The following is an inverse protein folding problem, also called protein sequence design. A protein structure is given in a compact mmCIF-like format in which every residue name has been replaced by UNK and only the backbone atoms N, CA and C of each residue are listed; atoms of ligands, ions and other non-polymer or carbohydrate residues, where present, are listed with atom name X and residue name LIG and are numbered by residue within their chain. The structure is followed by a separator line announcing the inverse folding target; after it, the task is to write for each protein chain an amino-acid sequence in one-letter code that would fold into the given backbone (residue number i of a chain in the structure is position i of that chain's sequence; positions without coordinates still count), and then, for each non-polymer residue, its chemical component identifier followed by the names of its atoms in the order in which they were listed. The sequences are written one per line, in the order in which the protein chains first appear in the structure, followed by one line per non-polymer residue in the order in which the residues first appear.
data_IF_991243001440
#
_entry.id   IF_991243001440
#
_cell.length_a   1.000
_cell.length_b   1.000
_cell.length_c   1.000
_cell.angle_alpha   90.00
_cell.angle_beta   90.00
_cell.angle_gamma   90.00
#
_symmetry.space_group_name_H-M   'P 1'
#
loop_
_entity.id
_entity.type
_entity.pdbx_description
1 polymer ?
#
# COMPACT_ATOMS: atom_id res chain seq x y z
N UNK A 1 8.95 -8.96 17.60
CA UNK A 1 7.16 -9.55 17.26
C UNK A 1 6.50 -9.83 17.95
N UNK A 2 5.43 -8.85 18.24
CA UNK A 2 4.74 -8.18 19.32
C UNK A 2 4.30 -10.05 20.22
N UNK A 3 3.54 -10.85 19.63
CA UNK A 3 2.86 -12.12 20.04
C UNK A 3 4.32 -13.04 20.55
N UNK A 4 5.58 -13.02 19.88
CA UNK A 4 6.99 -13.37 20.87
C UNK A 4 6.80 -12.59 22.44
N UNK A 5 6.96 -11.55 22.36
CA UNK A 5 7.04 -10.83 23.09
C UNK A 5 6.01 -11.08 24.62
N UNK A 6 4.81 -11.05 23.74
CA UNK A 6 3.74 -10.95 25.09
C UNK A 6 4.21 -12.35 25.88
N UNK A 7 4.33 -13.23 25.06
CA UNK A 7 4.35 -14.82 25.07
C UNK A 7 5.74 -14.55 26.33
N UNK A 8 6.93 -14.08 26.25
CA UNK A 8 8.24 -14.44 26.88
C UNK A 8 7.80 -13.07 28.23
N UNK A 9 6.82 -12.30 28.40
CA UNK A 9 6.10 -11.53 29.43
C UNK A 9 5.28 -12.78 30.52
N UNK A 10 4.85 -13.74 29.63
CA UNK A 10 4.14 -14.53 30.80
C UNK A 10 2.30 -13.94 30.69
N UNK A 11 1.72 -13.34 29.34
CA UNK A 11 0.93 -12.56 28.53
C UNK A 11 -0.02 -13.49 27.56
N UNK A 12 0.34 -14.74 28.01
CA UNK A 12 -0.09 -15.75 26.74
C UNK A 12 0.44 -16.72 26.14
N UNK A 13 0.04 -17.52 25.46
CA UNK A 13 0.54 -18.42 24.93
C UNK A 13 0.63 -17.98 22.86
N UNK A 14 1.82 -18.19 22.33
CA UNK A 14 1.73 -18.21 21.21
C UNK A 14 2.26 -19.00 20.36
N UNK A 15 2.80 -19.91 21.02
CA UNK A 15 3.17 -21.62 20.18
C UNK A 15 1.77 -22.29 20.02
N UNK A 16 1.63 -22.80 17.98
CA UNK A 16 0.24 -23.08 18.30
C UNK A 16 0.63 -24.30 18.78
N UNK A 17 1.11 -24.83 18.87
CA UNK A 17 1.04 -26.77 19.74
C UNK A 17 0.48 -26.58 20.78
N UNK A 18 0.49 -25.42 21.74
CA UNK A 18 0.08 -25.09 22.88
C UNK A 18 -1.10 -24.25 22.81
N UNK A 19 -1.90 -23.89 21.73
CA UNK A 19 -3.10 -23.55 21.66
C UNK A 19 -4.04 -24.60 21.12
N UNK A 20 -4.97 -24.65 21.75
CA UNK A 20 -6.13 -25.54 22.00
C UNK A 20 -6.85 -24.72 20.91
N UNK A 21 -7.21 -25.45 19.49
CA UNK A 21 -8.09 -24.86 18.44
C UNK A 21 -9.23 -25.52 18.90
N UNK A 22 -11.11 -24.75 18.80
CA UNK A 22 -12.41 -25.17 19.39
C UNK A 22 -12.97 -25.05 17.85
N UNK A 23 -13.76 -25.65 17.77
CA UNK A 23 -14.76 -25.61 16.41
C UNK A 23 -13.69 -26.46 14.82
N UNK A 24 -13.66 -25.85 14.01
CA UNK A 24 -13.05 -26.01 12.89
C UNK A 24 -11.60 -25.72 12.76
N UNK A 25 -10.93 -26.99 12.48
CA UNK A 25 -9.73 -27.58 12.64
C UNK A 25 -9.07 -26.59 11.45
N UNK A 26 -8.03 -25.79 12.05
CA UNK A 26 -7.19 -24.77 11.45
C UNK A 26 -6.86 -24.92 9.94
N UNK A 27 -6.69 -26.82 9.72
CA UNK A 27 -6.20 -27.09 8.15
C UNK A 27 -7.46 -27.11 7.33
N UNK A 28 -8.45 -26.84 7.94
CA UNK A 28 -9.69 -26.58 6.84
C UNK A 28 -10.00 -25.83 6.83
N UNK A 29 -10.02 -24.55 7.88
CA UNK A 29 -9.68 -22.77 7.43
C UNK A 29 -8.52 -22.56 6.73
N UNK A 30 -7.55 -23.13 6.55
CA UNK A 30 -6.63 -22.72 5.65
C UNK A 30 -6.89 -22.62 4.35
N UNK A 31 -6.59 -21.47 3.86
CA UNK A 31 -6.94 -20.79 2.72
C UNK A 31 -5.61 -20.37 1.88
N UNK A 32 -5.31 -20.15 0.41
CA UNK A 32 -4.25 -19.46 0.13
C UNK A 32 -4.59 -18.22 0.05
N UNK A 33 -3.58 -17.21 0.30
CA UNK A 33 -3.76 -16.11 0.26
C UNK A 33 -2.88 -15.54 -0.57
N UNK A 34 -3.34 -14.80 -1.46
CA UNK A 34 -2.25 -13.97 -2.59
C UNK A 34 -1.59 -12.79 -2.04
N UNK A 35 0.11 -12.33 -2.53
CA UNK A 35 0.87 -11.68 -1.67
C UNK A 35 -0.20 -10.39 -2.52
N UNK A 36 0.02 -9.15 -1.12
CA UNK A 36 -0.46 -7.93 -1.64
C UNK A 36 -0.02 -7.08 -3.46
N UNK A 37 1.42 -7.40 -3.29
CA UNK A 37 2.07 -6.90 -4.67
C UNK A 37 2.36 -8.00 -5.97
N UNK A 38 1.63 -9.13 -5.66
CA UNK A 38 1.43 -10.06 -6.70
C UNK A 38 -0.47 -9.69 -7.50
N UNK A 39 -0.95 -9.33 -6.34
CA UNK A 39 -1.97 -9.02 -6.48
C UNK A 39 -2.08 -7.25 -7.88
N UNK A 40 -1.30 -6.50 -6.95
CA UNK A 40 -0.60 -5.05 -7.61
C UNK A 40 -0.25 -5.36 -9.20
N UNK A 41 0.77 -6.07 -8.98
CA UNK A 41 1.25 -6.75 -10.71
C UNK A 41 0.41 -6.98 -11.70
N UNK A 42 -0.55 -7.93 -11.69
CA UNK A 42 -1.74 -8.62 -12.08
C UNK A 42 -2.21 -7.38 -12.66
N UNK A 43 -2.36 -6.57 -11.31
CA UNK A 43 -4.07 -5.19 -12.03
C UNK A 43 -3.12 -3.86 -12.55
N UNK A 44 -1.85 -4.37 -12.39
CA UNK A 44 -0.88 -2.90 -12.97
C UNK A 44 0.02 -2.97 -14.07
N UNK A 45 0.24 -3.75 -14.91
CA UNK A 45 1.04 -4.58 -15.21
C UNK A 45 2.32 -4.28 -15.97
N UNK A 46 2.20 -2.41 -16.27
CA UNK A 46 2.75 -0.92 -16.50
C UNK A 46 3.70 -0.41 -15.16
N UNK A 47 3.07 -1.30 -13.70
CA UNK A 47 3.80 -0.10 -13.14
C UNK A 47 4.83 -1.33 -12.15
N UNK A 48 5.67 -0.57 -11.99
CA UNK A 48 7.07 -1.64 -11.17
C UNK A 48 6.94 -1.10 -10.04
N UNK A 49 7.43 -2.14 -9.17
CA UNK A 49 7.56 -1.74 -7.46
C UNK A 49 8.60 -2.64 -7.01
N UNK A 50 9.56 -1.67 -6.45
CA UNK A 50 10.74 -2.20 -5.74
C UNK A 50 10.52 -1.94 -4.36
N UNK A 51 10.09 -2.86 -3.50
CA UNK A 51 9.35 -3.29 -2.02
C UNK A 51 10.67 -3.62 -0.87
N UNK A 52 11.48 -3.40 -0.95
CA UNK A 52 12.23 -5.29 0.06
C UNK A 52 12.34 -4.34 1.36
N UNK A 53 12.46 -5.25 2.38
CA UNK A 53 11.52 -4.76 3.48
C UNK A 53 10.91 -3.54 3.77
N UNK A 54 10.12 -3.24 2.81
CA UNK A 54 8.80 -2.44 3.13
C UNK A 54 7.77 -2.55 4.34
N UNK A 55 7.50 -1.98 5.31
CA UNK A 55 6.75 -2.06 5.97
C UNK A 55 5.52 -2.13 5.63
N UNK A 56 3.94 -2.10 6.65
CA UNK A 56 2.81 -2.00 6.23
C UNK A 56 2.47 -0.58 5.97
N UNK A 57 2.98 0.30 6.66
CA UNK A 57 2.64 2.03 6.55
C UNK A 57 2.72 2.47 5.05
N UNK A 58 4.32 2.31 4.73
CA UNK A 58 3.90 3.05 2.96
C UNK A 58 3.27 2.26 2.10
N UNK A 59 3.56 0.61 2.25
CA UNK A 59 2.36 -0.33 1.25
C UNK A 59 1.05 0.40 1.40
N UNK A 60 0.59 0.88 2.03
CA UNK A 60 -1.51 0.89 2.30
C UNK A 60 -1.22 2.30 2.02
N UNK A 61 -0.63 3.41 2.33
CA UNK A 61 -0.95 4.29 2.00
C UNK A 61 -0.78 4.57 -0.09
N UNK A 62 0.52 3.62 -0.08
CA UNK A 62 0.71 3.61 -1.81
C UNK A 62 -0.56 2.79 -2.55
N UNK A 63 -1.17 2.14 -2.06
CA UNK A 63 -1.89 1.03 -2.31
C UNK A 63 -3.21 1.92 -2.31
N UNK A 64 -3.52 2.45 -1.66
CA UNK A 64 -4.70 3.65 -1.50
C UNK A 64 -4.81 4.62 -2.65
N UNK A 65 -3.61 5.40 -2.65
CA UNK A 65 -3.24 6.09 -4.14
C UNK A 65 -3.31 5.26 -5.54
N UNK A 66 -3.06 4.04 -5.71
CA UNK A 66 -3.77 3.21 -6.93
C UNK A 66 -5.41 2.83 -6.52
N UNK A 67 -6.00 2.90 -5.73
CA UNK A 67 -7.47 2.86 -5.86
C UNK A 67 -7.69 3.64 -6.04
N UNK A 68 -7.51 5.28 -5.49
CA UNK A 68 -8.17 6.65 -6.16
C UNK A 68 -7.82 6.57 -7.89
N UNK A 69 -6.53 6.84 -7.77
CA UNK A 69 -6.30 6.73 -9.36
C UNK A 69 -7.22 5.66 -10.33
N UNK A 70 -7.23 4.31 -10.12
CA UNK A 70 -8.43 3.53 -10.38
C UNK A 70 -9.80 4.21 -10.54
N UNK A 71 -10.08 4.61 -9.35
CA UNK A 71 -11.28 5.02 -10.07
C UNK A 71 -11.66 6.21 -10.56
N UNK A 72 -10.42 7.17 -10.52
CA UNK A 72 -10.32 8.55 -11.95
C UNK A 72 -9.88 7.75 -13.40
N UNK A 73 -9.77 6.15 -12.91
CA UNK A 73 -10.01 6.03 -14.61
C UNK A 73 -8.56 5.74 -14.89
N UNK A 74 -7.58 6.73 -14.69
CA UNK A 74 -6.54 7.11 -14.97
C UNK A 74 -5.22 6.02 -14.64
N UNK A 75 -5.14 4.55 -14.59
CA UNK A 75 -4.38 3.93 -14.32
C UNK A 75 -3.71 3.53 -15.66
N UNK A 76 -4.03 3.93 -16.29
CA UNK A 76 -2.79 3.23 -18.00
C UNK A 76 -1.70 4.22 -17.99
N UNK A 77 -1.87 5.45 -17.16
CA UNK A 77 -0.86 6.45 -17.06
C UNK A 77 0.54 6.46 -15.80
N UNK A 78 0.12 4.82 -14.92
CA UNK A 78 0.98 4.91 -13.92
C UNK A 78 2.25 3.50 -15.10
N UNK A 79 1.89 3.57 -16.56
CA UNK A 79 2.60 2.22 -17.47
C UNK A 79 4.25 3.38 -17.20
N UNK A 80 4.84 2.49 -17.05
CA UNK A 80 6.72 2.81 -17.29
C UNK A 80 6.97 3.32 -15.79
N UNK A 81 5.95 3.75 -14.55
CA UNK A 81 6.42 4.08 -13.60
C UNK A 81 6.85 3.11 -12.38
N UNK A 82 8.17 3.32 -12.22
CA UNK A 82 8.75 2.58 -10.96
C UNK A 82 8.22 3.20 -9.52
N UNK A 83 7.92 2.35 -8.83
CA UNK A 83 7.69 2.76 -7.33
C UNK A 83 8.63 1.98 -6.00
N UNK A 84 9.26 3.23 -5.57
CA UNK A 84 10.60 2.13 -4.83
C UNK A 84 10.21 2.96 -3.16
N UNK A 85 9.56 1.85 -2.42
CA UNK A 85 9.54 1.80 -1.26
C UNK A 85 9.68 1.30 -0.01
N UNK A 86 10.70 1.01 1.07
CA UNK A 86 11.04 0.12 1.91
C UNK A 86 12.52 0.46 1.71
N UNK A 87 13.57 -0.84 1.86
CA UNK A 87 15.28 -0.34 1.43
C UNK A 87 15.43 0.10 0.46
N UNK A 88 16.28 1.23 -0.16
CA UNK A 88 16.61 1.61 -1.09
C UNK A 88 17.93 0.53 -1.89
N UNK A 89 17.56 -0.47 -2.58
CA UNK A 89 18.73 -0.62 -3.48
C UNK A 89 19.87 -0.28 -3.68
N UNK A 90 21.07 -0.54 -3.99
CA UNK A 90 22.20 -0.04 -3.37
C UNK A 90 22.91 0.48 -4.66
N UNK A 91 22.31 -0.14 -6.10
CA UNK A 91 22.77 0.05 -7.39
C UNK A 91 21.22 0.53 -7.84
N UNK A 92 20.35 1.49 -8.84
CA UNK A 92 19.34 1.52 -9.18
C UNK A 92 19.19 2.91 -10.07
N UNK A 93 18.65 2.69 -11.22
CA UNK A 93 18.51 3.86 -12.41
C UNK A 93 17.83 3.30 -12.81
N UNK A 94 16.53 4.25 -12.91
CA UNK A 94 15.19 4.22 -13.69
C UNK A 94 14.65 5.92 -13.92
N UNK A 95 14.13 5.93 -14.95
CA UNK A 95 14.07 7.13 -15.59
C UNK A 95 12.60 7.59 -14.80
N UNK A 96 11.37 7.23 -14.95
CA UNK A 96 10.27 7.43 -14.04
C UNK A 96 9.93 6.76 -12.67
N UNK A 97 10.70 7.34 -12.06
CA UNK A 97 10.87 7.07 -10.39
C UNK A 97 10.02 7.99 -9.33
N UNK A 98 9.39 7.48 -8.43
CA UNK A 98 8.73 7.81 -7.32
C UNK A 98 9.07 6.96 -6.07
N UNK A 99 10.02 7.74 -4.65
CA UNK A 99 10.65 6.94 -4.11
C UNK A 99 9.93 7.60 -2.96
N UNK A 100 9.35 6.52 -1.89
CA UNK A 100 8.57 7.14 -0.96
C UNK A 100 9.40 6.37 0.43
N UNK A 101 9.05 7.22 1.20
CA UNK A 101 8.86 7.14 2.72
C UNK A 101 10.64 6.78 3.24
N UNK A 102 11.10 7.35 4.50
CA UNK A 102 12.30 7.50 4.90
C UNK A 102 13.45 6.44 5.21
N UNK A 103 12.98 5.16 4.44
CA UNK A 103 13.45 4.00 4.71
C UNK A 103 14.38 3.64 2.99
N UNK A 104 13.77 4.34 2.26
CA UNK A 104 14.72 4.59 0.62
C UNK A 104 15.34 6.18 0.62
N UNK A 105 15.63 6.79 1.10
CA UNK A 105 15.87 8.25 1.45
C UNK A 105 17.66 8.14 0.74
N UNK A 106 18.49 6.90 1.06
CA UNK A 106 19.15 6.85 -0.39
C UNK A 106 18.94 7.56 -1.43
N UNK A 107 17.89 7.48 -1.97
CA UNK A 107 17.60 7.70 -3.35
C UNK A 107 16.91 9.09 -3.53
N UNK A 108 17.32 10.10 -2.61
CA UNK A 108 16.88 11.43 -2.51
C UNK A 108 17.47 12.42 -3.37
N UNK A 109 17.12 12.65 -4.39
CA UNK A 109 17.76 14.21 -4.59
C UNK A 109 18.17 13.66 -6.27
N UNK A 110 18.28 11.93 -6.40
CA UNK A 110 18.11 11.47 -7.78
C UNK A 110 16.70 11.12 -8.38
N UNK A 111 15.84 11.27 -7.21
CA UNK A 111 14.56 10.99 -7.94
C UNK A 111 13.44 11.67 -6.87
N UNK A 112 11.98 12.06 -7.94
CA UNK A 112 10.91 12.38 -6.89
C UNK A 112 10.94 11.87 -5.55
N UNK A 113 10.84 12.38 -4.18
CA UNK A 113 10.89 11.97 -3.11
C UNK A 113 9.63 12.32 -2.23
N UNK A 114 9.37 11.34 -1.44
CA UNK A 114 8.17 11.38 -0.65
C UNK A 114 8.91 11.46 0.96
N UNK A 115 9.22 12.22 2.07
CA UNK A 115 9.63 12.23 3.30
C UNK A 115 8.62 11.66 4.02
N UNK A 116 8.94 11.08 4.96
CA UNK A 116 7.66 9.94 5.95
C UNK A 116 7.84 8.68 6.51
N UNK A 117 6.97 8.47 7.84
CA UNK A 117 6.95 7.20 7.96
C UNK A 117 6.02 6.72 8.70
N UNK A 118 4.71 6.38 7.92
CA UNK A 118 4.29 7.07 6.42
C UNK A 118 4.48 7.74 6.79
N UNK A 119 4.65 8.84 5.42
CA UNK A 119 3.95 10.00 4.43
C UNK A 119 2.65 9.62 4.60
N UNK A 120 1.93 11.03 4.62
CA UNK A 120 0.91 10.91 3.60
C UNK A 120 0.76 10.62 2.65
N UNK A 121 -0.92 9.66 2.83
CA UNK A 121 -1.68 9.72 1.84
C UNK A 121 -1.79 10.48 0.41
N UNK A 122 -1.99 12.17 0.64
CA UNK A 122 -2.23 12.87 -0.16
C UNK A 122 -0.70 13.03 -0.79
N UNK A 123 0.37 13.37 0.00
CA UNK A 123 1.77 13.85 -0.71
C UNK A 123 2.53 12.52 -1.73
N UNK A 124 2.09 10.93 -1.12
CA UNK A 124 2.03 10.57 -2.21
C UNK A 124 1.66 10.34 -3.47
N UNK A 125 0.13 10.73 -3.72
CA UNK A 125 -1.13 10.78 -4.72
C UNK A 125 -0.49 11.57 -5.46
N UNK A 126 0.00 12.74 -4.41
CA UNK A 126 0.08 14.13 -5.59
C UNK A 126 1.47 14.02 -6.14
N UNK A 127 2.71 13.33 -5.67
CA UNK A 127 3.78 13.39 -6.17
C UNK A 127 3.94 12.07 -7.20
N UNK A 128 3.29 11.04 -7.11
CA UNK A 128 2.58 9.97 -7.79
C UNK A 128 2.10 10.54 -9.28
N UNK A 129 0.98 11.46 -9.43
CA UNK A 129 0.24 12.04 -9.75
C UNK A 129 1.13 13.17 -11.12
N UNK A 130 2.18 13.82 -10.40
CA UNK A 130 2.87 14.84 -10.99
C UNK A 130 3.49 14.00 -11.59
N UNK A 131 4.42 12.95 -11.62
CA UNK A 131 5.54 12.33 -11.94
C UNK A 131 4.68 11.40 -13.81
N UNK A 132 3.27 11.27 -13.11
CA UNK A 132 2.61 10.21 -14.32
C UNK A 132 1.74 11.35 -15.24
N UNK A 133 1.40 12.62 -14.90
CA UNK A 133 0.47 13.72 -15.87
C UNK A 133 -0.80 13.16 -15.32
N UNK A 134 -1.11 12.83 -13.85
CA UNK A 134 -2.50 12.45 -13.91
C UNK A 134 -3.48 13.46 -13.02
N UNK A 135 -4.58 13.97 -13.85
CA UNK A 135 -5.15 14.88 -12.99
C UNK A 135 -5.81 14.40 -11.62
N UNK A 136 -5.04 15.39 -10.42
CA UNK A 136 -4.75 15.06 -9.31
C UNK A 136 -5.97 15.68 -8.46
N UNK A 137 -6.75 16.67 -9.39
CA UNK A 137 -8.01 17.07 -8.50
C UNK A 137 -9.39 16.03 -8.60
N UNK A 138 -9.34 15.54 -10.20
CA UNK A 138 -10.12 14.52 -9.92
C UNK A 138 -9.92 13.15 -8.99
N UNK A 139 -8.64 12.75 -9.19
CA UNK A 139 -8.15 12.00 -8.13
C UNK A 139 -8.83 12.40 -6.80
N UNK A 140 -8.43 13.00 -5.83
CA UNK A 140 -9.05 13.73 -4.67
C UNK A 140 -10.94 13.97 -4.91
N UNK A 141 -11.10 14.31 -5.69
CA UNK A 141 -12.75 14.14 -5.96
C UNK A 141 -13.15 12.94 -6.09
N UNK A 142 -12.44 11.77 -6.55
CA UNK A 142 -13.20 10.22 -6.59
C UNK A 142 -12.73 9.68 -4.72
N UNK A 143 -11.60 10.00 -4.66
CA UNK A 143 -11.70 10.05 -3.14
C UNK A 143 -12.51 10.54 -2.26
N UNK A 144 -12.77 11.57 -2.07
CA UNK A 144 -14.19 12.03 -1.54
C UNK A 144 -15.28 11.24 -1.72
N UNK A 145 -15.60 11.15 -2.62
CA UNK A 145 -16.31 10.53 -3.46
C UNK A 145 -16.92 9.43 -2.58
N UNK A 146 -15.34 8.47 -2.99
CA UNK A 146 -15.61 7.14 -2.01
C UNK A 146 -15.74 7.03 -0.15
N UNK A 147 -14.86 8.10 0.33
CA UNK A 147 -15.43 7.93 1.70
C UNK A 147 -16.38 8.85 2.17
N UNK A 148 -17.39 9.72 0.88
CA UNK A 148 -18.44 9.59 1.73
C UNK A 148 -19.73 9.18 1.76
N UNK A 149 -19.24 7.97 0.54
CA UNK A 149 -19.96 6.49 0.26
C UNK A 149 -19.58 5.44 1.35
N UNK A 150 -18.74 5.29 1.98
CA UNK A 150 -18.13 4.86 3.26
C UNK A 150 -18.94 5.42 4.86
N UNK A 151 -18.29 6.73 4.75
CA UNK A 151 -18.95 7.51 6.19
C UNK A 151 -20.35 8.20 6.28
N UNK A 152 -21.15 8.03 4.91
CA UNK A 152 -22.16 8.38 4.84
C UNK A 152 -23.24 7.38 4.12
N UNK A 153 -23.80 6.69 4.37
CA UNK A 153 -24.84 5.91 3.65
C UNK A 153 -24.52 4.23 2.82
N UNK A 154 -25.32 3.12 3.73
CA UNK A 154 -27.01 3.49 3.52
C UNK A 154 -27.29 3.66 4.40
N UNK A 155 -27.77 5.01 4.79
CA UNK A 155 -28.93 5.75 5.60
C UNK A 155 -30.03 6.56 4.38
N UNK A 156 -30.97 5.56 3.62
CA UNK A 156 -31.77 6.33 2.37
C UNK A 156 -31.72 7.03 1.84
N UNK A 157 -31.83 6.10 0.76
CA UNK A 157 -32.43 7.16 -0.71
C UNK A 157 -33.68 6.48 -0.26
N UNK A 158 -35.19 7.31 -0.30
CA UNK A 158 -36.51 6.99 -0.38
C UNK A 158 -37.29 6.57 -2.07
N UNK A 159 -37.81 5.69 -2.44
CA UNK A 159 -39.20 5.99 -2.75
C UNK A 159 -39.94 5.05 -1.55
#
# INVERSE_FOLDING_TARGET
MHLQYCQNRGLGIADPERIEAVGVPIAEARHPFRRAFEVVKSRYPGLAILADKACTGCTNEFISTLIYIRLAQQVDRLNGLTVVLGEAPEAFSGEKTVVIGKCAQKLEGRFPFVPGCPPGVDEITEKICEACEIDVQLVFRKREELHRTISGKIMKNSI
#
